data_IF_972751542046
#
_entry.id   IF_972751542046
#
_cell.length_a   1.000
_cell.length_b   1.000
_cell.length_c   1.000
_cell.angle_alpha   90.00
_cell.angle_beta   90.00
_cell.angle_gamma   90.00
#
_symmetry.space_group_name_H-M   'P 1'
#
loop_
_entity.id
_entity.type
_entity.pdbx_description
1 polymer ?
#
# COMPACT_ATOMS: atom_id res chain seq x y z
N UNK A 1 -19.66 14.52 -2.01
CA UNK A 1 -18.87 15.88 -2.25
C UNK A 1 -18.23 14.99 -2.88
N UNK A 2 -17.45 15.48 -4.49
CA UNK A 2 -16.78 14.61 -5.14
C UNK A 2 -15.40 14.51 -4.49
N UNK A 3 -14.57 15.24 -3.79
CA UNK A 3 -13.48 15.08 -3.19
C UNK A 3 -13.59 13.88 -2.27
N UNK A 4 -14.94 13.40 -1.63
CA UNK A 4 -14.82 12.06 -0.98
C UNK A 4 -14.99 10.68 -1.86
N UNK A 5 -15.64 11.10 -2.33
CA UNK A 5 -15.50 9.61 -3.63
C UNK A 5 -14.16 9.24 -4.62
N UNK A 6 -13.28 10.33 -4.34
CA UNK A 6 -12.11 9.77 -4.93
C UNK A 6 -11.11 9.17 -3.50
N UNK A 7 -11.49 9.30 -2.70
CA UNK A 7 -10.62 8.36 -1.68
C UNK A 7 -11.57 7.16 -1.17
N UNK A 8 -12.57 6.68 -1.54
CA UNK A 8 -12.97 5.80 -1.36
C UNK A 8 -13.03 4.34 -2.51
N UNK A 9 -12.39 5.12 -3.65
CA UNK A 9 -12.42 4.11 -4.57
C UNK A 9 -10.71 3.61 -4.60
N UNK A 10 -10.77 2.60 -4.82
CA UNK A 10 -9.42 1.86 -5.19
C UNK A 10 -9.04 2.28 -6.56
N UNK A 11 -7.62 2.32 -6.85
CA UNK A 11 -6.87 2.52 -7.78
C UNK A 11 -6.47 1.49 -8.60
N UNK A 12 -7.33 0.90 -9.47
CA UNK A 12 -7.39 -0.36 -10.58
C UNK A 12 -6.14 -0.69 -10.99
N UNK A 13 -5.66 0.14 -12.20
CA UNK A 13 -4.72 0.10 -13.09
C UNK A 13 -4.59 1.43 -13.87
N UNK A 14 -3.17 1.21 -14.51
CA UNK A 14 -2.76 2.44 -15.21
C UNK A 14 -2.76 1.83 -16.74
N UNK A 15 -3.78 1.22 -16.91
CA UNK A 15 -3.96 1.04 -18.59
C UNK A 15 -4.28 1.87 -19.04
N UNK A 16 -4.87 3.30 -18.75
CA UNK A 16 -5.57 3.65 -19.86
C UNK A 16 -4.13 4.86 -20.15
N UNK A 17 -3.57 4.86 -18.83
CA UNK A 17 -2.30 6.13 -19.38
C UNK A 17 -0.84 5.01 -20.16
N UNK A 18 -1.16 3.61 -19.95
CA UNK A 18 -0.20 3.32 -20.19
C UNK A 18 -0.62 2.60 -22.34
N UNK A 19 -1.97 2.63 -22.44
CA UNK A 19 -2.70 3.11 -23.99
C UNK A 19 -2.50 3.99 -24.44
N UNK A 20 -2.17 5.08 -24.44
CA UNK A 20 -2.20 6.67 -24.56
C UNK A 20 -0.25 7.15 -24.87
N UNK A 21 0.25 6.32 -23.88
CA UNK A 21 1.66 6.09 -24.53
C UNK A 21 2.55 4.96 -25.38
N UNK A 22 1.64 3.71 -25.46
CA UNK A 22 1.68 2.85 -26.31
C UNK A 22 1.42 3.49 -28.03
N UNK A 23 0.65 4.79 -28.21
CA UNK A 23 0.44 5.36 -29.63
C UNK A 23 1.63 5.88 -29.84
N UNK A 24 2.75 6.64 -29.04
CA UNK A 24 4.42 7.02 -29.52
C UNK A 24 5.13 5.70 -29.33
N UNK A 25 5.22 5.38 -28.26
CA UNK A 25 6.43 4.76 -27.50
C UNK A 25 6.29 3.28 -27.25
N UNK A 26 6.85 2.63 -28.16
CA UNK A 26 6.83 0.83 -27.74
C UNK A 26 8.07 0.31 -27.01
N UNK A 27 8.78 1.07 -26.43
CA UNK A 27 9.79 0.91 -25.32
C UNK A 27 9.04 0.65 -23.53
N UNK A 28 10.48 -0.14 -22.86
CA UNK A 28 9.89 -0.28 -22.08
C UNK A 28 9.15 1.00 -20.82
N UNK A 29 8.40 1.05 -20.04
CA UNK A 29 7.57 1.91 -19.52
C UNK A 29 7.67 1.77 -17.77
N UNK A 30 8.37 2.57 -16.98
CA UNK A 30 8.52 2.58 -15.76
C UNK A 30 7.51 3.68 -15.18
N UNK A 31 6.99 3.09 -14.05
CA UNK A 31 6.12 4.68 -13.36
C UNK A 31 7.63 4.72 -11.98
N UNK A 32 7.86 5.67 -12.42
CA UNK A 32 9.21 6.49 -11.57
C UNK A 32 8.55 7.58 -10.17
N UNK A 33 9.67 7.28 -9.23
CA UNK A 33 9.18 8.21 -7.89
C UNK A 33 7.42 7.62 -7.31
N UNK A 34 7.71 6.31 -7.24
CA UNK A 34 6.29 5.74 -7.19
C UNK A 34 6.68 5.64 -4.74
N UNK A 35 5.64 6.11 -4.38
CA UNK A 35 5.59 6.68 -2.68
C UNK A 35 5.53 8.00 -2.99
N UNK A 36 5.96 8.62 -1.87
CA UNK A 36 6.18 9.94 -1.15
C UNK A 36 5.12 10.04 0.09
N UNK A 37 4.52 8.88 0.64
CA UNK A 37 3.23 9.36 1.49
C UNK A 37 3.82 9.85 3.02
N UNK A 38 3.63 10.68 3.18
CA UNK A 38 4.19 11.34 4.13
C UNK A 38 3.75 10.83 5.71
N UNK A 39 5.16 10.93 6.23
CA UNK A 39 5.22 10.25 8.03
C UNK A 39 4.96 11.14 8.88
N UNK A 40 4.47 11.41 10.21
CA UNK A 40 4.50 12.59 11.02
C UNK A 40 6.24 12.12 11.70
N UNK A 41 7.00 13.12 12.14
CA UNK A 41 8.20 12.56 12.81
C UNK A 41 8.13 11.98 14.18
N UNK A 42 9.42 10.79 14.10
CA UNK A 42 9.82 10.62 15.35
C UNK A 42 10.49 11.17 16.39
N UNK A 43 10.60 12.37 16.94
CA UNK A 43 11.21 12.93 17.47
C UNK A 43 12.46 11.95 18.47
N UNK A 44 12.63 11.16 18.37
CA UNK A 44 13.66 10.05 19.04
C UNK A 44 14.78 10.30 18.75
N UNK A 45 14.35 10.43 16.57
CA UNK A 45 15.34 10.19 15.98
C UNK A 45 16.10 11.57 15.86
N UNK A 46 16.05 12.82 16.71
CA UNK A 46 16.77 13.93 17.13
C UNK A 46 18.26 13.37 17.38
N UNK A 47 18.24 12.47 18.37
CA UNK A 47 19.49 12.03 19.34
C UNK A 47 20.50 11.69 18.11
N UNK A 48 20.05 10.96 16.82
CA UNK A 48 21.02 10.52 16.47
C UNK A 48 21.78 11.77 15.20
N UNK A 49 21.22 12.89 15.12
CA UNK A 49 21.85 13.76 14.73
C UNK A 49 22.82 14.52 15.32
N UNK A 50 24.47 14.11 14.46
CA UNK A 50 25.78 14.77 15.07
C UNK A 50 26.36 15.61 14.38
N UNK A 51 27.37 16.38 14.64
CA UNK A 51 28.37 17.17 14.26
C UNK A 51 27.81 18.50 13.52
N UNK A 52 27.49 18.64 12.07
CA UNK A 52 27.27 19.80 11.54
C UNK A 52 25.79 19.66 11.20
N UNK A 53 25.42 18.60 11.46
CA UNK A 53 24.19 18.17 10.89
C UNK A 53 23.31 18.79 12.08
N UNK A 54 21.58 19.74 12.14
CA UNK A 54 21.37 20.31 13.00
C UNK A 54 19.52 20.43 12.47
N UNK A 55 19.26 19.38 12.46
CA UNK A 55 17.54 19.36 12.15
C UNK A 55 16.43 19.89 12.51
N UNK A 56 17.31 21.73 12.71
CA UNK A 56 16.21 22.77 13.15
C UNK A 56 14.56 22.46 12.94
N UNK A 57 14.13 22.30 11.40
CA UNK A 57 12.95 21.76 11.10
C UNK A 57 12.26 20.75 12.18
N UNK A 58 13.29 19.95 12.49
CA UNK A 58 12.16 18.65 13.22
C UNK A 58 12.17 19.05 15.05
N UNK A 59 13.23 20.05 15.10
CA UNK A 59 12.94 20.99 16.74
C UNK A 59 12.09 21.49 16.79
N UNK A 60 11.82 22.21 15.67
CA UNK A 60 10.61 23.19 15.57
C UNK A 60 9.73 22.76 15.79
N UNK A 61 9.14 21.92 14.90
CA UNK A 61 8.27 20.64 14.74
C UNK A 61 7.73 20.06 16.35
N UNK A 62 8.66 19.73 16.73
CA UNK A 62 8.79 19.25 18.82
C UNK A 62 7.82 20.42 19.34
N UNK A 63 8.90 21.12 18.86
CA UNK A 63 8.40 22.59 19.79
C UNK A 63 6.68 22.76 20.10
N UNK A 64 6.31 22.97 18.65
CA UNK A 64 4.87 23.29 18.75
C UNK A 64 3.89 22.30 19.02
N UNK A 65 4.47 21.13 18.83
CA UNK A 65 3.60 19.23 19.31
C UNK A 65 3.73 19.72 20.93
N UNK A 66 4.82 20.25 21.73
CA UNK A 66 4.94 20.15 23.32
C UNK A 66 3.76 21.74 23.19
N UNK A 67 4.27 22.65 22.84
CA UNK A 67 3.17 23.87 22.93
C UNK A 67 1.32 23.40 22.67
N UNK A 68 1.28 22.72 21.68
CA UNK A 68 -0.03 22.18 21.89
C UNK A 68 -0.41 21.15 22.65
N UNK A 69 0.25 20.25 23.73
CA UNK A 69 0.15 19.60 24.95
C UNK A 69 0.01 18.31 24.10
N UNK A 70 0.36 17.51 22.76
CA UNK A 70 0.58 16.22 21.98
C UNK A 70 0.90 15.84 22.00
N UNK A 71 2.52 15.70 22.64
CA UNK A 71 3.66 14.80 23.00
C UNK A 71 3.25 13.80 23.54
N UNK A 72 2.58 13.52 24.64
CA UNK A 72 2.19 12.27 25.15
C UNK A 72 1.29 11.25 24.18
N UNK A 73 0.89 12.03 23.05
CA UNK A 73 0.49 10.82 22.50
C UNK A 73 0.92 11.09 20.98
N UNK A 74 2.15 11.61 20.88
CA UNK A 74 2.77 12.15 19.85
C UNK A 74 3.04 10.23 18.89
N UNK A 75 3.39 9.54 19.67
CA UNK A 75 3.75 8.49 19.26
C UNK A 75 2.38 7.39 18.56
N UNK A 76 1.39 7.46 18.71
CA UNK A 76 -0.11 7.42 18.42
C UNK A 76 -0.56 7.91 16.68
N UNK A 77 0.30 9.04 16.64
CA UNK A 77 0.11 9.68 15.66
C UNK A 77 0.98 9.51 14.64
N UNK A 78 2.18 9.27 15.00
CA UNK A 78 3.59 8.51 14.06
C UNK A 78 2.91 7.49 13.41
N UNK A 79 2.29 5.94 14.74
CA UNK A 79 2.11 5.06 14.16
C UNK A 79 1.45 5.14 13.02
N UNK A 80 0.20 5.74 13.27
CA UNK A 80 -1.19 6.14 12.39
C UNK A 80 -0.80 6.73 10.69
N UNK A 81 -0.23 7.56 11.19
CA UNK A 81 0.35 8.01 9.51
C UNK A 81 1.07 7.46 8.75
N UNK A 82 2.34 6.58 9.95
CA UNK A 82 3.13 5.49 8.79
C UNK A 82 2.08 4.35 8.09
N UNK A 83 1.11 3.95 9.10
CA UNK A 83 0.15 2.52 8.65
C UNK A 83 -0.71 2.89 7.18
N UNK A 84 -0.90 4.33 7.18
CA UNK A 84 -1.45 4.98 6.36
C UNK A 84 -0.90 5.40 5.28
N UNK A 85 0.76 5.42 5.21
CA UNK A 85 1.54 5.76 3.96
C UNK A 85 1.96 4.14 3.47
N UNK A 86 2.25 3.25 4.60
CA UNK A 86 2.28 1.56 4.01
C UNK A 86 1.14 1.61 3.44
N UNK A 87 -0.41 1.72 3.82
CA UNK A 87 -1.38 1.20 2.58
C UNK A 87 -1.43 1.66 1.49
N UNK A 88 -1.00 3.18 1.74
CA UNK A 88 -0.98 4.25 0.20
C UNK A 88 0.14 3.34 -1.08
N UNK A 89 1.35 3.25 -0.12
CA UNK A 89 2.64 2.06 -1.04
C UNK A 89 2.05 0.94 -1.30
N UNK A 90 0.68 0.19 -1.12
CA UNK A 90 0.62 -1.30 -1.40
C UNK A 90 -0.72 -1.10 -2.41
N UNK A 91 -1.30 0.08 -2.08
CA UNK A 91 -2.62 0.64 -3.21
C UNK A 91 -1.29 1.17 -4.65
N UNK A 92 -0.80 1.58 -4.75
CA UNK A 92 0.48 2.45 -6.07
C UNK A 92 0.79 0.90 -6.29
N UNK A 93 1.34 0.10 -6.13
CA UNK A 93 2.42 -1.28 -6.29
C UNK A 93 1.31 -2.12 -6.87
N UNK A 94 0.37 -1.98 -6.08
CA UNK A 94 -0.49 -3.41 -6.29
C UNK A 94 -1.48 -2.65 -7.77
N UNK A 95 -1.49 -1.59 -8.01
CA UNK A 95 -2.20 -0.50 -9.30
C UNK A 95 -1.04 -0.92 -10.20
N UNK A 96 -0.15 -0.97 -10.09
CA UNK A 96 1.22 -1.12 -11.24
C UNK A 96 1.26 -2.48 -11.80
N UNK A 97 1.51 -3.55 -11.08
CA UNK A 97 1.21 -4.71 -10.88
C UNK A 97 0.19 -5.29 -11.88
N UNK A 98 -1.34 -4.92 -11.09
CA UNK A 98 -2.28 -5.13 -12.01
C UNK A 98 -2.23 -4.00 -13.69
N UNK A 99 -1.02 -3.57 -13.92
CA UNK A 99 -1.33 -2.83 -15.48
C UNK A 99 0.17 -3.63 -16.06
N UNK A 100 -0.71 -4.54 -17.19
CA UNK A 100 -0.19 -5.87 -17.86
C UNK A 100 0.94 -5.10 -19.23
N UNK A 101 0.95 -3.52 -19.02
CA UNK A 101 2.29 -3.11 -20.04
C UNK A 101 2.97 -2.16 -19.46
N UNK A 102 2.96 -1.85 -17.99
CA UNK A 102 4.14 -1.45 -17.10
C UNK A 102 5.05 -2.39 -17.05
N UNK A 103 6.36 -2.14 -17.65
CA UNK A 103 7.50 -2.94 -17.44
C UNK A 103 8.15 -2.99 -15.49
N UNK A 104 7.59 -2.00 -15.18
CA UNK A 104 8.44 -1.77 -13.47
C UNK A 104 8.16 -0.44 -12.69
N UNK A 105 8.30 -0.42 -11.22
CA UNK A 105 8.39 0.71 -10.45
C UNK A 105 9.67 1.07 -10.23
N UNK A 106 9.85 2.29 -9.93
CA UNK A 106 11.09 2.76 -8.99
C UNK A 106 10.36 3.62 -7.54
N UNK A 107 10.50 2.93 -6.60
CA UNK A 107 10.36 4.19 -5.15
C UNK A 107 11.08 4.94 -4.97
N UNK A 108 10.26 6.40 -4.48
CA UNK A 108 11.08 7.10 -4.03
C UNK A 108 10.45 7.31 -2.54
N UNK A 109 11.75 6.92 -1.49
CA UNK A 109 11.44 7.81 -0.28
C UNK A 109 11.30 6.24 0.54
N UNK A 110 12.08 5.26 0.17
CA UNK A 110 11.53 4.16 1.16
C UNK A 110 12.74 4.64 2.68
N UNK A 111 13.45 5.85 2.38
CA UNK A 111 13.77 6.51 3.85
C UNK A 111 13.56 7.76 3.73
N UNK A 112 13.40 8.34 4.58
CA UNK A 112 13.18 9.92 5.15
C UNK A 112 13.98 10.64 4.65
N UNK A 113 13.84 11.75 4.12
CA UNK A 113 14.78 12.69 3.50
C UNK A 113 14.56 14.09 3.94
N UNK A 114 15.05 14.05 5.68
CA UNK A 114 15.26 15.56 6.05
C UNK A 114 15.81 17.03 5.31
N UNK A 115 16.56 16.97 4.10
CA UNK A 115 17.31 17.87 3.33
C UNK A 115 16.38 18.27 2.06
N UNK A 116 15.34 17.84 2.34
CA UNK A 116 14.27 19.23 1.23
C UNK A 116 13.20 19.03 2.01
N UNK A 117 13.72 20.10 3.07
CA UNK A 117 12.05 20.30 3.83
C UNK A 117 11.89 19.36 4.79
N UNK A 118 10.52 18.79 4.85
CA UNK A 118 10.19 17.73 6.09
C UNK A 118 9.73 16.78 4.99
N UNK A 119 10.51 15.92 3.77
CA UNK A 119 10.10 14.67 3.54
C UNK A 119 10.49 13.16 4.21
N UNK A 120 9.59 13.21 5.20
CA UNK A 120 9.49 12.14 5.84
C UNK A 120 8.64 11.36 5.43
N UNK A 121 9.20 10.47 4.27
CA UNK A 121 8.50 9.42 3.74
C UNK A 121 8.37 8.09 3.62
N UNK A 122 9.39 8.12 4.56
CA UNK A 122 10.30 6.51 4.72
C UNK A 122 9.47 5.43 5.68
N UNK A 123 9.92 4.03 5.53
CA UNK A 123 9.69 2.85 6.19
C UNK A 123 11.03 3.37 7.04
N UNK A 124 12.06 3.71 6.36
CA UNK A 124 13.27 3.78 7.16
C UNK A 124 13.98 5.46 7.69
N UNK A 125 14.37 5.58 8.80
CA UNK A 125 14.17 6.79 8.90
C UNK A 125 15.91 7.53 8.45
N UNK A 126 16.17 9.00 8.50
CA UNK A 126 17.44 9.64 7.66
C UNK A 126 18.38 9.08 8.23
N UNK A 127 18.98 7.90 8.51
CA UNK A 127 19.75 7.75 8.94
C UNK A 127 20.03 6.08 8.70
N UNK A 128 19.02 5.90 7.65
CA UNK A 128 18.89 4.26 7.08
C UNK A 128 18.97 3.49 8.20
N UNK A 129 18.04 3.23 9.36
CA UNK A 129 17.53 2.41 10.56
C UNK A 129 16.23 2.14 10.02
N UNK A 130 15.36 1.02 10.24
CA UNK A 130 14.23 0.85 10.57
C UNK A 130 13.46 1.80 11.34
N UNK A 131 12.48 2.20 10.96
CA UNK A 131 11.95 3.15 12.04
C UNK A 131 11.39 2.24 13.21
N UNK A 132 11.07 2.59 14.72
CA UNK A 132 10.46 1.35 15.86
C UNK A 132 9.31 1.09 15.85
N UNK A 133 8.74 0.97 14.21
CA UNK A 133 7.04 1.01 14.77
C UNK A 133 6.64 -0.56 13.32
N UNK A 134 5.58 -0.79 14.07
CA UNK A 134 4.94 -2.36 13.46
C UNK A 134 5.12 -1.69 11.45
N UNK A 135 4.13 -0.44 11.47
CA UNK A 135 4.20 -0.51 9.80
C UNK A 135 5.53 -0.13 9.37
N UNK A 136 6.55 -0.10 9.34
CA UNK A 136 8.05 -0.25 9.18
C UNK A 136 8.92 -1.56 9.14
N UNK A 137 7.86 -2.31 9.27
CA UNK A 137 8.48 -3.75 9.66
C UNK A 137 8.78 -4.10 7.90
N UNK A 138 9.88 -4.81 7.60
CA UNK A 138 9.76 -5.49 6.87
C UNK A 138 8.96 -6.54 5.89
N UNK A 139 8.67 -7.31 6.64
CA UNK A 139 7.57 -8.59 6.68
C UNK A 139 6.42 -7.59 6.28
N UNK A 140 5.82 -6.95 7.12
CA UNK A 140 4.58 -5.87 6.27
C UNK A 140 4.63 -5.24 5.31
N UNK A 141 6.22 -4.77 4.42
CA UNK A 141 6.08 -4.18 3.20
C UNK A 141 6.06 -5.36 2.32
N UNK A 142 6.85 -6.70 2.75
CA UNK A 142 7.01 -7.86 1.68
C UNK A 142 5.74 -8.20 1.51
N UNK A 143 4.40 -8.17 2.05
CA UNK A 143 2.90 -8.57 1.85
C UNK A 143 2.38 -8.09 1.07
N UNK A 144 2.55 -7.13 -0.07
CA UNK A 144 2.70 -6.50 -1.03
C UNK A 144 3.79 -6.42 -2.51
N UNK A 145 4.80 -6.13 -1.88
CA UNK A 145 5.99 -6.28 -2.49
C UNK A 145 7.09 -7.07 -2.74
N UNK A 146 6.42 -8.29 -3.73
CA UNK A 146 7.10 -9.43 -3.78
C UNK A 146 6.57 -10.11 -5.35
N UNK A 147 7.59 -11.16 -5.71
CA UNK A 147 7.90 -11.76 -6.75
C UNK A 147 6.21 -12.67 -7.50
N UNK A 148 5.54 -13.05 -6.52
CA UNK A 148 3.52 -13.69 -6.92
C UNK A 148 2.98 -13.01 -5.75
N UNK A 149 2.04 -12.39 -6.47
CA UNK A 149 0.98 -11.81 -5.41
C UNK A 149 -0.21 -11.82 -5.57
N UNK A 150 -1.18 -11.76 -5.37
CA UNK A 150 -2.71 -12.43 -5.21
C UNK A 150 -3.32 -10.93 -5.16
N UNK A 151 -3.98 -10.23 -5.87
CA UNK A 151 -4.44 -8.62 -6.45
C UNK A 151 -5.58 -8.87 -6.03
N UNK A 152 -6.54 -8.33 -5.27
CA UNK A 152 -7.61 -7.98 -5.26
C UNK A 152 -8.31 -6.67 -5.79
N UNK A 153 -9.20 -6.24 -6.52
CA UNK A 153 -9.74 -5.66 -7.39
C UNK A 153 -11.08 -5.43 -6.86
N UNK A 154 -11.26 -4.56 -5.63
CA UNK A 154 -12.25 -3.78 -5.47
C UNK A 154 -12.96 -2.58 -5.98
N UNK A 155 -14.45 -2.36 -6.02
CA UNK A 155 -14.91 -1.23 -6.65
C UNK A 155 -14.83 -0.07 -5.77
N UNK A 156 -14.76 0.12 -4.20
CA UNK A 156 -14.66 0.66 -3.37
C UNK A 156 -14.19 0.26 -2.00
N UNK A 157 -13.71 0.76 -1.13
CA UNK A 157 -13.16 -0.07 0.53
C UNK A 157 -14.27 0.09 1.12
N UNK A 158 -15.27 0.59 1.29
CA UNK A 158 -16.55 1.27 2.41
C UNK A 158 -17.91 0.97 1.87
N UNK A 159 -18.36 0.07 2.34
CA UNK A 159 -19.67 -0.60 2.20
C UNK A 159 -20.90 -0.31 3.00
N UNK A 160 -22.15 -0.33 2.80
CA UNK A 160 -23.22 -0.13 3.38
C UNK A 160 -23.50 -1.21 3.98
N UNK A 161 -24.27 -1.77 5.18
CA UNK A 161 -25.15 -2.93 5.61
C UNK A 161 -26.10 -3.10 4.19
N UNK A 162 -25.93 -4.40 4.12
CA UNK A 162 -27.00 -5.20 2.87
C UNK A 162 -26.13 -4.52 1.38
N UNK A 163 -25.34 -3.94 1.26
CA UNK A 163 -24.50 -3.80 -0.09
C UNK A 163 -23.66 -5.10 -0.30
N UNK A 164 -23.94 -4.94 -1.61
CA UNK A 164 -22.94 -6.08 -2.60
C UNK A 164 -21.52 -6.31 -2.61
N UNK A 165 -20.69 -6.76 -2.17
CA UNK A 165 -19.75 -6.94 -2.14
C UNK A 165 -19.28 -7.94 -3.31
N UNK A 166 -18.74 -7.27 -5.05
CA UNK A 166 -17.97 -7.86 -5.80
C UNK A 166 -16.10 -7.63 -6.01
N UNK A 167 -15.80 -8.84 -5.74
CA UNK A 167 -14.36 -8.39 -5.84
C UNK A 167 -13.30 -9.58 -7.11
N UNK A 168 -13.09 -8.80 -7.85
CA UNK A 168 -12.28 -9.77 -8.52
C UNK A 168 -10.89 -9.72 -8.40
N UNK A 169 -10.62 -10.88 -8.74
CA UNK A 169 -8.79 -11.71 -8.45
C UNK A 169 -7.91 -11.87 -8.94
N UNK A 170 -7.05 -11.58 -9.24
CA UNK A 170 -5.95 -11.91 -10.13
C UNK A 170 -4.69 -12.09 -9.62
N UNK A 171 -3.64 -12.71 -9.97
CA UNK A 171 -2.58 -13.43 -9.82
C UNK A 171 -1.38 -12.71 -10.78
N UNK A 172 -0.21 -11.77 -10.17
CA UNK A 172 0.58 -11.43 -10.80
C UNK A 172 1.71 -12.21 -10.29
N UNK A 173 2.53 -13.05 -10.89
CA UNK A 173 4.07 -13.75 -10.91
C UNK A 173 5.02 -12.83 -11.69
N UNK A 174 5.50 -12.13 -11.22
CA UNK A 174 7.11 -11.47 -11.54
C UNK A 174 8.39 -12.49 -11.20
N UNK A 175 7.78 -13.67 -10.83
CA UNK A 175 9.70 -14.37 -10.32
C UNK A 175 9.89 -15.11 -11.50
N UNK A 176 11.11 -16.30 -11.83
CA UNK A 176 11.46 -16.90 -12.74
C UNK A 176 10.79 -18.39 -12.98
N UNK A 177 10.16 -18.65 -12.01
CA UNK A 177 9.21 -19.95 -12.30
C UNK A 177 7.72 -19.91 -12.81
N UNK A 178 6.72 -20.37 -13.40
CA UNK A 178 5.63 -20.89 -13.18
C UNK A 178 5.10 -21.17 -11.07
N UNK A 179 4.24 -21.04 -10.99
CA UNK A 179 3.44 -21.14 -10.29
C UNK A 179 2.09 -21.70 -10.07
N UNK A 180 1.95 -23.19 -9.62
CA UNK A 180 0.44 -23.69 -9.14
C UNK A 180 0.53 -23.48 -8.31
N UNK A 181 -1.34 -23.35 -7.49
CA UNK A 181 -2.09 -23.04 -7.07
C UNK A 181 -3.57 -23.22 -6.74
N UNK A 182 -3.76 -22.54 -5.59
CA UNK A 182 -5.22 -22.81 -5.55
C UNK A 182 -5.33 -21.55 -4.82
N UNK A 183 -6.25 -21.06 -5.12
CA UNK A 183 -6.74 -20.14 -5.08
C UNK A 183 -7.65 -20.17 -3.70
N UNK A 184 -7.63 -19.53 -2.32
CA UNK A 184 -8.63 -19.68 -1.06
C UNK A 184 -8.82 -18.16 -0.56
N UNK A 185 -9.94 -17.87 -0.49
CA UNK A 185 -10.26 -16.56 0.41
C UNK A 185 -10.94 -16.66 1.95
N UNK A 186 -11.08 -15.70 2.67
CA UNK A 186 -11.80 -15.87 3.50
C UNK A 186 -11.96 -14.57 3.99
N UNK A 187 -13.60 -13.99 4.27
CA UNK A 187 -13.96 -13.06 4.38
C UNK A 187 -14.58 -12.94 5.97
N UNK A 188 -13.50 -12.20 7.34
CA UNK A 188 -13.85 -12.26 8.75
C UNK A 188 -14.29 -11.26 9.35
N UNK A 189 -15.16 -10.50 10.23
CA UNK A 189 -15.46 -10.31 10.74
C UNK A 189 -15.42 -9.64 11.80
N UNK A 190 -15.64 -8.73 12.66
CA UNK A 190 -14.78 -8.99 14.16
C UNK A 190 -16.27 -9.76 15.57
N UNK A 191 -17.46 -9.88 14.62
CA UNK A 191 -18.29 -10.93 14.88
C UNK A 191 -18.71 -12.40 14.36
N UNK A 192 -17.60 -12.93 13.86
CA UNK A 192 -18.17 -14.00 13.97
C UNK A 192 -18.70 -14.34 12.71
N UNK A 193 -19.01 -13.75 11.43
CA UNK A 193 -19.47 -14.41 10.49
C UNK A 193 -17.57 -14.73 9.25
N UNK A 194 -17.83 -15.47 9.38
CA UNK A 194 -16.51 -16.04 7.67
C UNK A 194 -17.09 -16.61 7.10
N UNK A 195 -16.54 -16.57 6.22
CA UNK A 195 -17.34 -17.08 4.48
C UNK A 195 -15.67 -17.24 4.00
N UNK A 196 -15.87 -18.42 3.64
CA UNK A 196 -14.62 -19.09 2.65
C UNK A 196 -14.75 -19.63 1.29
N UNK A 197 -14.18 -19.46 0.65
CA UNK A 197 -14.12 -20.00 -0.63
C UNK A 197 -13.17 -20.95 -1.41
N UNK A 198 -13.11 -21.68 -2.53
CA UNK A 198 -12.31 -21.68 -3.29
C UNK A 198 -12.08 -21.74 -5.00
N UNK A 199 -11.43 -20.61 -5.52
CA UNK A 199 -11.66 -21.30 -6.98
C UNK A 199 -10.53 -22.50 -7.90
N UNK A 200 -11.06 -23.04 -8.74
CA UNK A 200 -10.25 -23.69 -9.21
C UNK A 200 -8.57 -23.66 -9.66
N UNK A 201 -8.19 -24.45 -9.30
CA UNK A 201 -6.56 -24.78 -9.48
C UNK A 201 -6.05 -23.83 -11.12
N UNK A 202 -5.38 -23.60 -10.80
CA UNK A 202 -4.95 -21.93 -12.04
C UNK A 202 -2.84 -22.42 -11.58
N UNK A 203 -3.09 -22.75 -13.33
CA UNK A 203 -1.36 -22.13 -13.72
C UNK A 203 -0.87 -21.17 -13.53
N UNK A 204 -0.13 -20.17 -12.41
CA UNK A 204 0.65 -18.99 -12.38
C UNK A 204 1.49 -18.27 -13.47
N UNK A 205 1.41 -18.06 -15.01
CA UNK A 205 3.24 -18.42 -15.76
C UNK A 205 4.04 -17.11 -15.76
N UNK A 206 5.26 -17.44 -15.06
CA UNK A 206 5.84 -16.46 -14.81
C UNK A 206 6.33 -15.06 -16.13
N UNK A 207 7.12 -14.28 -15.42
CA UNK A 207 7.25 -12.63 -16.48
C UNK A 207 6.16 -12.22 -16.94
N UNK A 208 5.52 -11.74 -15.95
CA UNK A 208 4.48 -9.93 -16.04
C UNK A 208 3.41 -10.65 -16.12
N UNK A 209 2.99 -11.87 -16.15
CA UNK A 209 1.48 -12.41 -16.13
C UNK A 209 0.75 -12.37 -15.25
N UNK A 210 -0.57 -11.13 -15.12
CA UNK A 210 -1.38 -11.21 -14.39
C UNK A 210 -2.60 -12.23 -15.17
N UNK A 211 -3.02 -13.13 -14.29
CA UNK A 211 -4.01 -13.98 -14.89
C UNK A 211 -5.35 -13.81 -13.79
N UNK A 212 -6.77 -13.86 -14.68
CA UNK A 212 -7.98 -13.33 -13.44
C UNK A 212 -8.22 -15.58 -13.44
N UNK A 213 -8.06 -15.51 -11.71
CA UNK A 213 -7.86 -16.32 -11.23
C UNK A 213 -9.57 -17.14 -10.56
N UNK A 214 -10.17 -17.12 -11.00
CA UNK A 214 -11.68 -17.32 -10.13
C UNK A 214 -13.07 -16.12 -10.94
N UNK A 215 -14.11 -16.75 -10.49
CA UNK A 215 -15.21 -16.11 -10.82
C UNK A 215 -15.67 -14.91 -9.71
N UNK A 216 -15.95 -13.90 -10.19
CA UNK A 216 -16.52 -12.99 -9.27
C UNK A 216 -17.17 -13.28 -7.76
N UNK A 217 -15.98 -12.83 -6.89
CA UNK A 217 -16.92 -13.59 -5.11
C UNK A 217 -17.75 -12.56 -5.13
N UNK A 218 -19.22 -12.81 -4.86
CA UNK A 218 -20.19 -12.33 -4.67
C UNK A 218 -20.62 -12.49 -3.11
N UNK A 219 -20.52 -11.18 -1.99
CA UNK A 219 -20.11 -10.96 -0.83
C UNK A 219 -21.65 -10.03 -0.70
N UNK A 220 -22.44 -10.78 0.26
CA UNK A 220 -23.32 -9.24 1.19
C UNK A 220 -23.40 -8.94 2.33
N UNK A 221 -23.18 -8.33 2.74
CA UNK A 221 -22.57 -7.60 3.84
C UNK A 221 -23.76 -7.02 4.79
N UNK A 222 -23.94 -8.57 5.43
CA UNK A 222 -25.63 -7.68 6.40
C UNK A 222 -25.09 -7.24 7.40
N UNK A 223 -24.20 -6.57 8.44
CA UNK A 223 -23.85 -5.46 8.92
C UNK A 223 -22.92 -4.42 8.63
N UNK A 224 -23.08 -3.21 9.50
CA UNK A 224 -21.81 -2.45 9.59
C UNK A 224 -20.75 -3.44 10.65
N UNK A 225 -19.47 -3.57 10.09
CA UNK A 225 -18.78 -3.94 11.30
C UNK A 225 -17.36 -3.44 10.49
N UNK A 226 -15.88 -3.25 10.99
CA UNK A 226 -14.85 -3.39 10.41
C UNK A 226 -14.39 -4.78 9.90
N UNK A 227 -14.25 -5.20 8.76
CA UNK A 227 -13.63 -6.30 8.00
C UNK A 227 -12.18 -5.82 8.09
N UNK A 228 -11.27 -6.67 8.91
CA UNK A 228 -9.91 -7.10 8.56
C UNK A 228 -9.83 -7.72 7.16
N UNK A 229 -8.59 -7.27 6.78
CA UNK A 229 -7.77 -7.67 5.11
C UNK A 229 -8.79 -9.08 4.74
N UNK A 230 -8.68 -9.29 3.61
CA UNK A 230 -9.25 -10.20 2.93
C UNK A 230 -7.66 -11.02 2.90
N UNK A 231 -7.32 -11.76 3.11
CA UNK A 231 -5.94 -12.43 2.95
C UNK A 231 -5.80 -13.77 1.95
#
# INVERSE_FOLDING_TARGET
SAASDVYKRQKRTYDEAMAEIRKEYQKPVFSFEVGQFEVLPDFEELESFHGISDPVNLKLIKKRVEERGLLPTWEKYVEATGELSRLAYREEIEAAMRTRELSGISLLGLQDFPGQGTALVGMMNSHLEPKPYDFARPERFREFFQECRILVKLPHYTYEAGERLIAEVEAANFGKRNIEGVFCWTLAGKKSVSENGNCEPAEIKSKNTVIATGEDTEITICRPGSYTEVG
#
